data_IF_521183397372
#
_entry.id   IF_521183397372
#
_cell.length_a   1.000
_cell.length_b   1.000
_cell.length_c   1.000
_cell.angle_alpha   90.00
_cell.angle_beta   90.00
_cell.angle_gamma   90.00
#
_symmetry.space_group_name_H-M   'P 1'
#
loop_
_entity.id
_entity.type
_entity.pdbx_description
1 polymer ?
#
# COMPACT_ATOMS: atom_id res chain seq x y z
N UNK A 1 2.92 26.82 -3.59
CA UNK A 1 2.87 25.38 -3.83
C UNK A 1 3.01 23.77 -2.78
N UNK A 2 2.16 24.35 -1.78
CA UNK A 2 2.55 23.07 -1.09
C UNK A 2 0.97 22.65 -0.16
N UNK A 3 0.07 22.75 -1.20
CA UNK A 3 -1.57 22.48 -0.68
C UNK A 3 -1.97 21.15 -1.93
N UNK A 4 -1.13 20.96 -2.66
CA UNK A 4 -1.81 19.85 -4.00
C UNK A 4 -1.12 18.58 -3.13
N UNK A 5 -0.25 18.55 -2.73
CA UNK A 5 0.24 17.06 -2.48
C UNK A 5 -0.85 16.30 -1.36
N UNK A 6 -1.82 16.48 -0.35
CA UNK A 6 -2.37 15.44 0.44
C UNK A 6 -3.73 15.15 -0.76
N UNK A 7 -4.31 15.87 -2.00
CA UNK A 7 -5.11 15.27 -2.82
C UNK A 7 -4.60 14.68 -4.07
N UNK A 8 -3.06 14.79 -4.62
CA UNK A 8 -2.79 13.47 -5.41
C UNK A 8 -2.45 12.32 -4.72
N UNK A 9 -2.01 12.46 -3.29
CA UNK A 9 -2.01 10.95 -2.51
C UNK A 9 -3.27 10.60 -2.31
N UNK A 10 -4.39 11.15 -1.67
CA UNK A 10 -5.68 10.41 -1.90
C UNK A 10 -6.01 10.38 -3.28
N UNK A 11 -6.24 11.10 -4.27
CA UNK A 11 -6.32 10.55 -5.71
C UNK A 11 -5.54 9.34 -6.35
N UNK A 12 -4.24 9.41 -5.50
CA UNK A 12 -3.51 8.14 -5.87
C UNK A 12 -4.08 6.81 -5.31
N UNK A 13 -4.76 6.86 -3.99
CA UNK A 13 -5.04 5.76 -2.85
C UNK A 13 -6.26 5.28 -4.16
N UNK A 14 -7.07 6.14 -3.79
CA UNK A 14 -8.73 6.11 -4.46
C UNK A 14 -8.38 5.25 -6.06
N UNK A 15 -7.64 6.02 -6.79
CA UNK A 15 -7.23 5.25 -8.16
C UNK A 15 -6.54 4.01 -8.33
N UNK A 16 -5.58 3.83 -7.19
CA UNK A 16 -4.98 2.70 -7.07
C UNK A 16 -6.05 1.38 -5.88
N UNK A 17 -6.99 1.78 -5.38
CA UNK A 17 -8.46 1.70 -5.21
C UNK A 17 -8.95 0.62 -6.02
N UNK A 18 -9.53 1.61 -6.98
CA UNK A 18 -10.11 1.39 -8.07
C UNK A 18 -9.50 0.61 -9.31
N UNK A 19 -8.62 0.43 -9.40
CA UNK A 19 -7.74 -0.25 -10.44
C UNK A 19 -7.41 -1.56 -9.75
N UNK A 20 -7.78 -1.57 -8.28
CA UNK A 20 -7.37 -3.18 -7.28
C UNK A 20 -8.86 -4.09 -7.41
N UNK A 21 -9.54 -2.95 -7.46
CA UNK A 21 -11.27 -3.63 -7.43
C UNK A 21 -11.58 -4.00 -8.91
N UNK A 22 -11.10 -3.08 -10.04
CA UNK A 22 -11.32 -3.57 -11.33
C UNK A 22 -11.00 -5.04 -11.74
N UNK A 23 -9.55 -4.52 -11.47
CA UNK A 23 -8.51 -6.29 -11.14
C UNK A 23 -9.13 -7.57 -10.69
N UNK A 24 -10.11 -7.23 -9.31
CA UNK A 24 -10.75 -8.26 -8.81
C UNK A 24 -11.84 -8.93 -9.68
N UNK A 25 -12.65 -7.36 -10.19
CA UNK A 25 -13.92 -8.19 -10.74
C UNK A 25 -14.04 -8.30 -11.81
N UNK A 26 -13.09 -7.93 -12.89
CA UNK A 26 -12.88 -8.51 -14.01
C UNK A 26 -11.68 -9.76 -14.55
N UNK A 27 -11.37 -10.28 -13.69
CA UNK A 27 -11.07 -11.93 -13.75
C UNK A 27 -9.77 -11.88 -14.31
N UNK A 28 -9.18 -10.72 -14.79
CA UNK A 28 -7.94 -10.47 -15.99
C UNK A 28 -6.83 -11.05 -14.95
N UNK A 29 -6.79 -11.77 -14.49
CA UNK A 29 -6.14 -12.42 -13.00
C UNK A 29 -4.75 -13.07 -13.26
N UNK A 30 -3.97 -12.75 -14.53
CA UNK A 30 -2.19 -12.95 -14.33
C UNK A 30 -1.75 -12.07 -13.93
N UNK A 31 -1.17 -12.05 -12.71
CA UNK A 31 -0.15 -11.85 -12.27
C UNK A 31 0.84 -12.34 -13.47
N UNK A 32 1.46 -11.19 -14.40
CA UNK A 32 2.70 -11.78 -15.22
C UNK A 32 3.86 -12.03 -14.64
N UNK A 33 4.56 -11.38 -13.35
CA UNK A 33 5.02 -12.14 -12.47
C UNK A 33 4.93 -13.48 -11.43
N UNK A 34 3.59 -13.54 -11.21
CA UNK A 34 3.21 -14.97 -10.95
C UNK A 34 3.46 -16.14 -11.84
N UNK A 35 2.69 -15.33 -13.27
CA UNK A 35 2.95 -16.60 -13.82
C UNK A 35 4.53 -17.01 -14.38
N UNK A 36 5.41 -15.87 -14.70
CA UNK A 36 6.98 -16.13 -14.61
C UNK A 36 7.71 -17.02 -13.71
N UNK A 37 7.20 -16.81 -12.25
CA UNK A 37 8.11 -16.93 -11.27
C UNK A 37 7.31 -18.19 -10.59
N UNK A 38 6.12 -18.50 -10.48
CA UNK A 38 5.35 -18.70 -9.65
C UNK A 38 4.69 -18.56 -8.61
N UNK A 39 5.52 -17.49 -7.83
CA UNK A 39 5.15 -16.50 -6.97
C UNK A 39 4.50 -15.14 -6.77
N UNK A 40 3.64 -15.12 -6.06
CA UNK A 40 2.59 -13.84 -5.65
C UNK A 40 3.47 -12.60 -6.02
N UNK A 41 3.58 -11.75 -6.86
CA UNK A 41 4.15 -10.34 -6.81
C UNK A 41 3.66 -9.61 -5.72
N UNK A 42 5.13 -9.14 -5.13
CA UNK A 42 5.42 -8.25 -4.08
C UNK A 42 4.10 -6.67 -3.96
N UNK A 43 3.78 -6.81 -5.13
CA UNK A 43 2.89 -5.19 -5.22
C UNK A 43 1.57 -5.72 -5.33
N UNK A 44 1.16 -7.03 -5.77
CA UNK A 44 -0.02 -7.10 -6.24
C UNK A 44 -1.01 -7.83 -4.67
N UNK A 45 -0.09 -7.76 -3.77
CA UNK A 45 -1.15 -8.41 -2.41
C UNK A 45 -2.00 -7.54 -2.10
N UNK A 46 -1.78 -6.01 -2.36
CA UNK A 46 -2.57 -4.87 -2.19
C UNK A 46 -3.94 -4.94 -2.35
N UNK A 47 -4.65 -6.34 -3.59
CA UNK A 47 -5.96 -6.52 -4.36
C UNK A 47 -6.64 -7.10 -3.16
N UNK A 48 -5.83 -8.24 -2.93
CA UNK A 48 -6.22 -9.44 -1.90
C UNK A 48 -6.77 -8.34 -0.43
N UNK A 49 -5.21 -7.36 0.12
CA UNK A 49 -5.94 -6.80 1.24
C UNK A 49 -7.08 -6.09 0.92
N UNK A 50 -7.08 -5.46 0.08
CA UNK A 50 -8.42 -4.40 -0.32
C UNK A 50 -9.42 -5.07 0.03
N UNK A 51 -9.41 -6.77 -0.83
CA UNK A 51 -11.13 -7.03 -1.10
C UNK A 51 -11.23 -8.16 0.25
N UNK A 52 -10.17 -8.20 0.86
CA UNK A 52 -10.39 -8.48 2.20
C UNK A 52 -11.10 -7.61 3.30
N UNK A 53 -9.96 -6.16 3.50
CA UNK A 53 -11.01 -5.22 4.23
C UNK A 53 -12.50 -5.26 3.73
N UNK A 54 -12.94 -5.08 2.38
CA UNK A 54 -14.10 -4.69 1.97
C UNK A 54 -15.38 -5.58 2.43
N UNK A 55 -14.46 -6.80 2.35
CA UNK A 55 -15.87 -8.17 2.79
C UNK A 55 -15.51 -8.45 4.23
N UNK A 56 -15.24 -7.63 5.49
CA UNK A 56 -14.69 -7.31 6.59
C UNK A 56 -13.72 -8.46 7.47
N UNK A 57 -12.49 -9.02 6.34
CA UNK A 57 -11.76 -9.58 7.40
C UNK A 57 -10.16 -8.84 7.42
N UNK A 58 -10.33 -7.73 8.28
CA UNK A 58 -9.49 -7.23 8.35
C UNK A 58 -7.78 -7.82 8.60
N UNK A 59 -7.88 -9.00 9.72
CA UNK A 59 -6.74 -9.63 10.50
C UNK A 59 -6.39 -10.37 9.14
N UNK A 60 -7.56 -11.17 7.86
CA UNK A 60 -6.66 -11.67 6.90
C UNK A 60 -6.03 -10.41 5.79
N UNK A 61 -6.17 -9.21 5.95
CA UNK A 61 -5.90 -7.84 4.90
C UNK A 61 -4.61 -7.73 5.32
N UNK A 62 -4.45 -7.98 6.57
CA UNK A 62 -3.25 -7.53 7.42
C UNK A 62 -2.05 -8.50 6.85
N UNK A 63 -2.58 -9.68 7.07
CA UNK A 63 -1.90 -10.82 6.32
C UNK A 63 -1.77 -11.08 5.09
N UNK A 64 -2.23 -10.58 4.10
CA UNK A 64 -1.74 -10.40 2.90
C UNK A 64 -1.11 -9.24 2.47
N UNK A 65 -1.19 -7.88 3.29
CA UNK A 65 -0.12 -6.94 2.73
C UNK A 65 -0.34 -5.65 3.71
N UNK A 66 0.60 -6.12 4.94
CA UNK A 66 0.37 -5.07 6.45
C UNK A 66 0.66 -3.44 5.56
N UNK A 67 1.53 -3.49 4.51
CA UNK A 67 1.53 -1.85 4.24
C UNK A 67 0.78 -1.59 3.82
N UNK A 68 -0.37 -2.26 2.52
CA UNK A 68 -1.69 -1.70 2.13
C UNK A 68 -2.63 -1.66 2.71
N UNK A 69 -2.53 -2.30 4.08
CA UNK A 69 -3.47 -1.78 5.05
C UNK A 69 -3.24 -0.33 6.05
N UNK A 70 -2.00 -0.72 6.21
CA UNK A 70 -1.68 0.61 7.49
C UNK A 70 -1.16 1.63 6.43
N UNK A 71 -0.49 1.74 5.22
CA UNK A 71 0.25 3.18 4.86
C UNK A 71 -1.42 4.42 4.81
N UNK A 72 -2.57 3.91 4.28
CA UNK A 72 -3.63 4.99 4.35
C UNK A 72 -4.18 5.29 5.54
N UNK A 73 -4.10 5.21 6.73
CA UNK A 73 -4.05 5.56 8.13
C UNK A 73 -2.46 6.20 8.53
N UNK A 74 -2.02 5.70 8.30
CA UNK A 74 -0.67 6.78 8.90
C UNK A 74 -0.36 7.79 8.15
N UNK A 75 -0.43 7.41 6.40
CA UNK A 75 -0.87 9.08 5.62
C UNK A 75 -1.74 10.07 6.05
N UNK A 76 -2.66 9.73 6.66
CA UNK A 76 -4.12 11.05 6.84
C UNK A 76 -3.49 11.44 8.55
N UNK A 77 -2.96 10.56 9.38
CA UNK A 77 -1.75 10.58 11.05
C UNK A 77 -1.32 11.82 10.84
N UNK A 78 0.16 11.60 9.62
CA UNK A 78 1.24 12.58 9.36
C UNK A 78 0.37 13.61 8.49
N UNK A 79 -0.22 13.86 7.43
CA UNK A 79 -0.75 14.73 7.06
C UNK A 79 -1.37 15.80 8.17
N UNK A 80 -2.46 14.96 8.68
CA UNK A 80 -3.05 15.88 10.17
C UNK A 80 -2.37 16.74 11.16
N UNK A 81 -0.92 15.33 11.32
CA UNK A 81 -0.03 16.37 12.37
C UNK A 81 1.39 17.12 11.83
N UNK A 82 1.16 17.53 10.28
CA UNK A 82 1.90 18.08 9.67
C UNK A 82 3.27 18.99 10.32
N UNK A 83 2.57 19.56 11.37
CA UNK A 83 3.04 21.02 11.49
C UNK A 83 3.58 20.59 13.23
N UNK A 84 4.03 19.40 13.38
CA UNK A 84 4.46 18.35 14.42
C UNK A 84 5.76 18.18 13.73
N UNK A 85 5.70 17.75 12.13
CA UNK A 85 7.02 17.48 12.19
C UNK A 85 7.85 17.89 11.27
N UNK A 86 7.16 19.82 11.37
CA UNK A 86 8.30 20.59 10.41
C UNK A 86 9.58 20.78 11.51
N UNK A 87 10.19 20.19 10.97
CA UNK A 87 12.02 20.07 11.34
C UNK A 87 12.89 19.08 11.08
N UNK A 88 11.82 17.55 10.76
CA UNK A 88 11.83 16.19 10.38
C UNK A 88 13.14 16.50 9.13
N UNK A 89 14.12 16.36 8.84
CA UNK A 89 15.16 16.58 7.64
C UNK A 89 14.43 15.09 6.52
N UNK A 90 14.59 15.88 5.26
CA UNK A 90 14.08 15.18 4.47
C UNK A 90 14.45 13.77 3.69
N UNK A 91 16.09 13.61 4.13
CA UNK A 91 16.19 12.18 4.21
C UNK A 91 16.06 11.02 5.14
N UNK A 92 15.46 11.33 6.53
CA UNK A 92 14.55 10.81 7.40
C UNK A 92 13.61 10.09 6.86
N UNK A 93 12.73 10.85 6.40
CA UNK A 93 11.51 10.87 5.54
C UNK A 93 11.17 9.11 4.83
N UNK A 94 12.82 9.76 3.82
CA UNK A 94 13.17 9.17 2.49
C UNK A 94 13.58 7.67 3.12
N UNK A 95 14.64 7.84 4.40
CA UNK A 95 15.44 6.38 4.74
C UNK A 95 14.45 5.53 5.12
N UNK A 96 13.21 6.38 6.12
CA UNK A 96 12.22 5.61 7.09
C UNK A 96 11.33 4.79 5.94
N UNK A 97 10.53 5.35 4.86
CA UNK A 97 10.01 5.17 4.05
C UNK A 97 10.37 4.00 3.05
N UNK A 98 11.75 4.04 2.51
CA UNK A 98 12.57 2.54 1.60
C UNK A 98 12.62 1.45 2.83
N UNK A 99 13.04 1.83 4.08
CA UNK A 99 12.95 1.19 4.83
C UNK A 99 11.49 0.16 4.96
N UNK A 100 10.37 0.83 5.20
CA UNK A 100 9.32 0.19 5.20
C UNK A 100 8.83 -0.64 4.26
N UNK A 101 8.76 0.21 3.08
CA UNK A 101 8.93 -0.88 1.82
C UNK A 101 9.54 -1.98 1.86
N UNK A 102 11.10 -2.12 1.54
CA UNK A 102 11.86 -2.89 1.64
C UNK A 102 11.56 -4.27 2.95
N UNK A 103 11.37 -4.33 4.22
CA UNK A 103 10.60 -4.64 5.20
C UNK A 103 9.30 -5.28 4.95
N UNK A 104 7.84 -4.46 4.01
CA UNK A 104 7.50 -5.06 3.89
C UNK A 104 7.32 -6.12 2.62
N UNK A 105 8.55 -5.83 1.62
CA UNK A 105 8.81 -6.73 0.92
C UNK A 105 9.27 -8.07 0.83
N UNK A 106 9.95 -7.85 1.84
CA UNK A 106 10.65 -8.80 2.97
C UNK A 106 9.86 -9.90 3.39
N UNK A 107 8.58 -9.42 4.55
CA UNK A 107 7.90 -9.94 4.89
C UNK A 107 6.95 -10.48 3.85
N UNK A 108 6.18 -10.04 2.42
CA UNK A 108 5.81 -10.96 1.61
C UNK A 108 6.73 -12.11 0.53
N UNK A 109 8.07 -11.61 0.63
CA UNK A 109 8.66 -12.77 -0.07
C UNK A 109 9.19 -14.37 1.01
N UNK A 110 8.79 -13.76 2.42
CA UNK A 110 9.16 -15.32 2.83
C UNK A 110 7.77 -15.64 3.16
N UNK A 111 6.80 -15.04 3.26
CA UNK A 111 5.10 -15.88 3.46
C UNK A 111 4.53 -16.61 2.58
N UNK A 112 5.07 -16.28 1.36
CA UNK A 112 4.64 -16.19 -0.09
C UNK A 112 3.63 -15.96 -0.28
#
# INVERSE_FOLDING_TARGET
MRHRTPLIAAAAFLGLGLAAALQAWTGLGGCAFRELTGRPCPTCGGSRAALALLTGHPLAALAWNPLAVLAPPVLLLLAACRRRLDGVPRRVWILGGVATVLANWLYLLVRG
#
